data_IF_697047226335
#
_entry.id   IF_697047226335
#
_cell.length_a   1.000
_cell.length_b   1.000
_cell.length_c   1.000
_cell.angle_alpha   90.00
_cell.angle_beta   90.00
_cell.angle_gamma   90.00
#
_symmetry.space_group_name_H-M   'P 1'
#
loop_
_entity.id
_entity.type
_entity.pdbx_description
1 polymer ?
#
# COMPACT_ATOMS: atom_id res chain seq x y z
N UNK A 1 13.56 -2.41 -0.87
CA UNK A 1 11.82 -2.22 -1.51
C UNK A 1 11.16 -3.27 -1.16
N UNK A 2 10.89 -3.36 0.35
CA UNK A 2 9.88 -3.67 1.25
C UNK A 2 8.52 -3.74 1.16
N UNK A 3 7.60 -4.71 0.77
CA UNK A 3 6.53 -4.14 0.82
C UNK A 3 5.76 -5.42 1.93
N UNK A 4 6.00 -4.41 2.79
CA UNK A 4 5.13 -4.95 4.16
C UNK A 4 3.48 -4.57 4.13
N UNK A 5 2.57 -5.38 4.23
CA UNK A 5 1.22 -5.20 4.13
C UNK A 5 1.13 -4.70 5.57
N UNK A 6 1.05 -3.26 4.72
CA UNK A 6 1.18 -1.89 5.93
C UNK A 6 1.88 -1.98 7.02
N UNK A 7 2.54 -1.58 7.12
CA UNK A 7 3.85 -1.12 7.67
C UNK A 7 4.24 0.63 7.98
N UNK A 8 3.34 1.39 7.66
CA UNK A 8 3.49 2.66 7.89
C UNK A 8 3.19 3.21 8.79
N UNK A 9 3.89 2.55 10.23
CA UNK A 9 3.83 3.55 11.28
C UNK A 9 5.20 4.63 11.28
N UNK A 10 4.84 5.82 10.49
CA UNK A 10 5.61 7.07 10.88
C UNK A 10 5.49 7.71 12.18
N UNK A 11 6.12 7.50 13.09
CA UNK A 11 6.72 8.31 14.19
C UNK A 11 5.75 8.69 15.17
N UNK A 12 5.05 7.68 16.23
CA UNK A 12 5.27 7.52 17.14
C UNK A 12 4.95 6.69 18.19
N UNK A 13 5.47 6.32 19.16
CA UNK A 13 5.67 5.11 19.95
C UNK A 13 3.87 4.39 20.27
N UNK A 14 4.12 3.44 19.06
CA UNK A 14 2.71 2.89 18.59
C UNK A 14 3.19 1.78 19.85
N UNK A 15 2.65 1.36 20.84
CA UNK A 15 2.34 0.13 21.75
C UNK A 15 2.04 -0.45 20.76
N UNK A 16 2.63 -1.76 20.17
CA UNK A 16 2.27 -2.45 19.52
C UNK A 16 1.00 -3.47 19.81
N UNK A 17 -0.52 -3.60 19.81
CA UNK A 17 -1.75 -4.10 20.23
C UNK A 17 -1.71 -5.15 19.66
N UNK A 18 -0.93 -5.62 18.61
CA UNK A 18 -0.59 -6.41 17.26
C UNK A 18 -0.34 -7.87 18.02
N UNK A 19 -0.43 -8.94 18.58
CA UNK A 19 0.28 -9.84 18.99
C UNK A 19 0.47 -11.12 17.66
N UNK A 20 1.09 -11.11 17.26
CA UNK A 20 1.12 -12.51 16.37
C UNK A 20 1.36 -12.15 15.31
N UNK A 21 1.56 -10.88 14.28
CA UNK A 21 2.52 -10.42 12.88
C UNK A 21 3.78 -10.74 13.02
N UNK A 22 3.98 -10.90 11.55
CA UNK A 22 5.01 -10.95 11.51
C UNK A 22 5.62 -10.51 9.77
N UNK A 23 6.49 -9.92 9.61
CA UNK A 23 6.43 -9.51 7.98
C UNK A 23 6.76 -10.43 7.20
N UNK A 24 5.80 -10.03 5.99
CA UNK A 24 5.73 -11.71 5.27
C UNK A 24 6.53 -11.42 4.33
N UNK A 25 7.01 -13.01 3.89
CA UNK A 25 8.58 -13.40 3.43
C UNK A 25 7.85 -13.18 2.20
N UNK A 26 9.28 -12.97 1.30
CA UNK A 26 9.36 -12.32 0.15
C UNK A 26 8.33 -13.25 -1.07
N UNK A 27 7.38 -12.54 -1.64
CA UNK A 27 6.35 -13.28 -2.71
C UNK A 27 5.58 -14.46 -2.03
N UNK A 28 5.25 -14.20 -0.84
CA UNK A 28 3.75 -14.48 0.14
C UNK A 28 2.83 -14.36 -0.35
N UNK A 29 2.58 -13.08 -1.33
CA UNK A 29 1.28 -12.32 -1.62
C UNK A 29 1.76 -11.77 -2.63
N UNK A 30 1.72 -12.63 -4.14
CA UNK A 30 2.39 -11.76 -5.30
C UNK A 30 1.07 -11.18 -5.76
N UNK A 31 -0.22 -10.82 -5.61
CA UNK A 31 -0.96 -10.29 -6.00
C UNK A 31 -1.20 -8.38 -5.46
N UNK A 32 -0.73 -8.96 -4.22
CA UNK A 32 0.01 -7.53 -3.12
C UNK A 32 0.28 -6.12 -4.35
N UNK A 33 -0.16 -5.12 -4.22
CA UNK A 33 0.27 -4.06 -5.27
C UNK A 33 0.16 -2.81 -4.43
N UNK A 34 1.18 -1.83 -4.62
CA UNK A 34 1.35 -0.06 -4.19
C UNK A 34 1.15 0.22 -5.12
N UNK A 35 0.60 1.61 -5.41
CA UNK A 35 0.12 2.49 -6.24
C UNK A 35 0.73 3.50 -6.28
N UNK A 36 1.70 4.27 -6.66
CA UNK A 36 2.33 5.34 -6.50
C UNK A 36 1.83 6.70 -7.28
N UNK A 37 1.02 7.35 -6.85
CA UNK A 37 0.34 8.42 -7.50
C UNK A 37 1.43 9.66 -7.79
N UNK A 38 1.98 10.48 -8.57
CA UNK A 38 2.80 11.42 -9.04
C UNK A 38 1.87 12.48 -9.61
N UNK A 39 2.44 13.84 -9.35
CA UNK A 39 1.22 15.25 -9.83
C UNK A 39 2.55 15.81 -10.53
N UNK A 40 1.96 16.67 -11.43
CA UNK A 40 2.98 16.75 -12.49
C UNK A 40 4.37 17.88 -12.18
N UNK A 41 4.90 17.99 -10.62
CA UNK A 41 5.73 17.90 -10.19
C UNK A 41 6.63 16.83 -10.03
N UNK A 42 6.23 15.87 -10.59
CA UNK A 42 7.25 14.70 -10.12
C UNK A 42 7.15 14.31 -8.26
N UNK A 43 6.51 14.55 -7.50
CA UNK A 43 6.18 14.85 -6.18
C UNK A 43 4.97 13.81 -6.08
N UNK A 44 4.93 12.59 -5.35
CA UNK A 44 4.18 11.68 -4.78
C UNK A 44 3.11 12.22 -3.93
N UNK A 45 2.16 12.15 -4.67
CA UNK A 45 0.96 12.89 -3.97
C UNK A 45 0.20 12.18 -2.98
N UNK A 46 -0.40 10.70 -3.23
CA UNK A 46 -0.32 9.78 -2.34
C UNK A 46 0.05 8.61 -2.70
N UNK A 47 -0.28 7.59 -1.93
CA UNK A 47 -0.33 5.81 -2.60
C UNK A 47 -1.35 5.19 -1.83
N UNK A 48 -1.36 3.95 -2.89
CA UNK A 48 -2.45 3.61 -2.88
C UNK A 48 -2.82 1.85 -3.01
N UNK A 49 -3.16 0.87 -1.63
CA UNK A 49 -3.32 -0.58 -1.86
C UNK A 49 -4.10 -0.77 -3.48
N UNK A 50 -3.72 -2.02 -3.85
CA UNK A 50 -4.15 -2.86 -4.87
C UNK A 50 -4.54 -4.08 -5.02
N UNK A 51 -4.35 -4.80 -5.66
CA UNK A 51 -4.57 -6.64 -5.99
C UNK A 51 -4.47 -7.05 -7.62
N UNK A 52 -3.60 -7.07 -8.27
CA UNK A 52 -3.64 -7.96 -9.61
C UNK A 52 -4.84 -9.10 -9.76
N UNK A 53 -5.55 -8.76 -10.51
CA UNK A 53 -6.70 -9.58 -10.87
C UNK A 53 -6.73 -10.72 -12.33
N UNK A 54 -5.93 -9.68 -13.27
CA UNK A 54 -5.40 -10.04 -14.61
C UNK A 54 -3.93 -9.65 -14.24
N UNK A 55 -3.41 -10.07 -16.04
CA UNK A 55 -2.35 -9.51 -16.53
C UNK A 55 -2.21 -8.05 -16.47
N UNK A 56 -2.96 -7.27 -16.66
CA UNK A 56 -2.68 -6.05 -16.97
C UNK A 56 -3.85 -5.36 -15.80
N UNK A 57 -4.16 -5.98 -15.22
CA UNK A 57 -5.47 -5.08 -14.61
C UNK A 57 -5.24 -5.45 -12.83
N UNK A 58 -5.46 -3.99 -12.03
CA UNK A 58 -5.43 -4.05 -10.87
C UNK A 58 -6.60 -3.96 -10.37
N UNK A 59 -7.19 -4.33 -8.99
CA UNK A 59 -7.96 -3.80 -8.76
C UNK A 59 -7.84 -3.03 -7.50
N UNK A 60 -8.59 -1.72 -7.38
CA UNK A 60 -8.21 -0.75 -6.17
C UNK A 60 -9.11 -0.21 -6.14
N UNK A 61 -9.56 0.58 -4.85
CA UNK A 61 -10.48 1.65 -4.30
C UNK A 61 -10.81 2.84 -4.92
N UNK A 62 -11.43 3.59 -5.99
CA UNK A 62 -11.69 4.07 -6.68
C UNK A 62 -11.90 5.97 -5.58
N UNK A 63 -12.28 5.70 -4.84
CA UNK A 63 -12.80 6.91 -3.47
C UNK A 63 -11.72 7.43 -3.18
N UNK A 64 -10.80 6.17 -2.46
CA UNK A 64 -9.48 6.55 -1.51
C UNK A 64 -8.09 6.86 -2.60
N UNK A 65 -8.58 6.29 -3.34
CA UNK A 65 -7.18 6.48 -4.59
C UNK A 65 -7.42 7.58 -5.57
N UNK A 66 -8.44 7.59 -6.61
CA UNK A 66 -8.47 8.37 -7.18
C UNK A 66 -9.03 9.63 -7.17
N UNK A 67 -10.36 9.81 -6.30
CA UNK A 67 -10.89 10.96 -5.78
C UNK A 67 -9.95 12.04 -5.02
N UNK A 68 -9.28 10.97 -3.92
CA UNK A 68 -8.18 11.97 -3.35
C UNK A 68 -8.76 12.30 -2.48
N UNK A 69 -10.09 11.83 -1.39
CA UNK A 69 -11.04 12.46 -0.72
C UNK A 69 -11.02 11.26 0.66
N UNK A 70 -10.16 11.69 1.37
CA UNK A 70 -9.79 11.71 2.42
C UNK A 70 -10.33 12.07 4.01
#
# INVERSE_FOLDING_TARGET
>A
MHFVCFSGLLGNEVRSSIIGAEDAKKESWPWMVHLNMTSNDSKMKWGCGGSIVSKQWVLTSAQSCIDGER
#
